data_IF_221744612712
#
_entry.id   IF_221744612712
#
_cell.length_a   1.000
_cell.length_b   1.000
_cell.length_c   1.000
_cell.angle_alpha   90.00
_cell.angle_beta   90.00
_cell.angle_gamma   90.00
#
_symmetry.space_group_name_H-M   'P 1'
#
loop_
_entity.id
_entity.type
_entity.pdbx_description
1 polymer ?
#
# COMPACT_ATOMS: atom_id res chain seq x y z
N UNK A 1 -50.25 -46.38 35.25
CA UNK A 1 -50.47 -44.82 35.44
C UNK A 1 -48.93 -44.97 35.56
N UNK A 2 -48.38 -43.87 34.23
CA UNK A 2 -47.26 -43.37 33.99
C UNK A 2 -46.65 -42.23 34.73
N UNK A 3 -45.70 -42.47 35.22
CA UNK A 3 -44.55 -40.73 35.94
C UNK A 3 -44.04 -39.92 35.30
N UNK A 4 -44.75 -39.11 34.91
CA UNK A 4 -43.72 -38.25 33.97
C UNK A 4 -43.31 -37.51 35.20
N UNK A 5 -41.65 -37.78 34.36
CA UNK A 5 -40.16 -37.14 35.36
C UNK A 5 -40.63 -35.60 34.35
N UNK A 6 -40.80 -34.63 35.33
CA UNK A 6 -40.19 -33.18 34.69
C UNK A 6 -38.83 -33.16 34.12
N UNK A 7 -38.57 -32.55 33.38
CA UNK A 7 -37.08 -31.97 32.41
C UNK A 7 -36.89 -30.65 33.34
N UNK A 8 -34.84 -31.13 34.16
CA UNK A 8 -34.73 -30.20 34.90
C UNK A 8 -34.38 -29.32 33.97
N UNK A 9 -34.30 -27.97 34.26
CA UNK A 9 -33.91 -26.80 33.17
C UNK A 9 -32.45 -26.62 33.38
N UNK A 10 -31.89 -27.26 31.99
CA UNK A 10 -30.45 -26.38 31.84
C UNK A 10 -30.21 -24.81 32.37
N UNK A 11 -29.66 -24.81 32.83
CA UNK A 11 -28.95 -23.50 32.96
C UNK A 11 -28.25 -23.14 31.98
N UNK A 12 -28.44 -22.14 31.34
CA UNK A 12 -27.38 -21.61 30.37
C UNK A 12 -26.35 -21.34 31.35
N UNK A 13 -25.05 -21.86 30.74
CA UNK A 13 -23.94 -21.28 30.58
C UNK A 13 -23.66 -20.39 30.23
N UNK A 14 -23.99 -18.82 31.00
CA UNK A 14 -23.77 -17.61 29.90
C UNK A 14 -21.70 -17.54 30.34
N UNK A 15 -21.11 -17.41 29.04
CA UNK A 15 -19.93 -17.31 28.82
C UNK A 15 -19.64 -16.21 28.93
N UNK A 16 -18.56 -15.89 30.12
CA UNK A 16 -18.00 -14.81 30.49
C UNK A 16 -17.20 -14.15 29.29
N UNK A 17 -17.29 -12.83 29.08
CA UNK A 17 -16.65 -11.79 28.98
C UNK A 17 -15.47 -11.87 27.40
N UNK A 18 -15.90 -11.21 26.53
CA UNK A 18 -15.56 -10.65 25.57
C UNK A 18 -13.72 -10.70 25.68
N UNK A 19 -13.29 -11.31 24.27
CA UNK A 19 -12.36 -10.77 23.84
C UNK A 19 -12.11 -9.54 23.16
N UNK A 20 -12.27 -8.54 23.53
CA UNK A 20 -11.45 -7.47 23.27
C UNK A 20 -10.09 -7.46 22.78
N UNK A 21 -9.94 -8.10 21.75
CA UNK A 21 -8.54 -8.05 21.41
C UNK A 21 -8.44 -6.21 20.52
N UNK A 22 -7.58 -5.91 21.59
CA UNK A 22 -7.05 -4.60 21.21
C UNK A 22 -7.40 -4.32 20.01
N UNK A 23 -8.24 -3.51 19.82
CA UNK A 23 -7.61 -2.49 18.89
C UNK A 23 -6.85 -1.81 18.31
N UNK A 24 -5.35 -2.54 18.90
CA UNK A 24 -4.23 -1.43 17.98
C UNK A 24 -4.82 -0.50 16.79
N UNK A 25 -4.52 0.15 16.64
CA UNK A 25 -4.57 0.66 15.06
C UNK A 25 -4.05 0.47 14.15
N UNK A 26 -4.59 -0.61 13.61
CA UNK A 26 -3.82 -1.26 12.14
C UNK A 26 -3.53 -0.17 11.27
N UNK A 27 -2.58 0.76 11.31
CA UNK A 27 -2.32 1.62 10.34
C UNK A 27 -2.13 1.24 9.14
N UNK A 28 -3.34 1.89 8.33
CA UNK A 28 -3.65 1.28 7.18
C UNK A 28 -3.02 1.02 5.99
N UNK A 29 -2.60 0.07 5.16
CA UNK A 29 -2.20 -0.15 4.11
C UNK A 29 -1.94 0.84 3.53
N UNK A 30 -0.81 1.92 3.21
CA UNK A 30 -0.26 2.56 2.44
C UNK A 30 -0.74 2.19 1.11
N UNK A 31 -1.01 3.31 0.02
CA UNK A 31 -1.50 2.88 -1.02
C UNK A 31 -0.61 3.15 -1.95
N UNK A 32 0.27 2.76 -2.95
CA UNK A 32 1.21 3.06 -4.28
C UNK A 32 0.70 3.21 -5.34
N UNK A 33 -0.17 4.42 -5.73
CA UNK A 33 -0.46 5.08 -7.14
C UNK A 33 0.12 5.46 -8.13
N UNK A 34 1.41 5.39 -7.93
CA UNK A 34 2.28 5.81 -9.09
C UNK A 34 2.27 7.28 -9.43
N UNK A 35 2.20 8.02 -8.58
CA UNK A 35 1.91 9.51 -8.36
C UNK A 35 3.01 10.08 -7.40
N UNK A 36 3.62 8.84 -6.46
CA UNK A 36 4.39 9.54 -4.95
C UNK A 36 5.81 8.84 -6.11
N UNK A 37 6.83 9.27 -5.45
CA UNK A 37 8.30 8.70 -5.75
C UNK A 37 8.17 7.47 -5.17
N UNK A 38 8.54 6.17 -5.16
CA UNK A 38 9.19 5.35 -4.82
C UNK A 38 9.67 5.64 -3.40
N UNK A 39 10.51 6.23 -3.37
CA UNK A 39 11.28 6.46 -2.34
C UNK A 39 10.58 7.22 -1.26
N UNK A 40 9.61 7.42 -1.86
CA UNK A 40 9.08 8.48 -0.85
C UNK A 40 8.10 7.10 -0.45
N UNK A 41 7.46 6.54 -0.83
CA UNK A 41 6.61 5.22 -1.11
C UNK A 41 6.81 4.03 0.38
N UNK A 42 8.09 3.91 -0.31
CA UNK A 42 9.10 2.92 0.70
C UNK A 42 9.66 3.84 2.00
N UNK A 43 9.60 5.23 1.97
CA UNK A 43 9.98 5.22 3.77
C UNK A 43 8.89 5.42 4.32
N UNK A 44 7.79 5.87 3.95
CA UNK A 44 6.32 5.44 4.49
C UNK A 44 5.85 4.01 5.10
N UNK A 45 6.45 3.40 3.92
CA UNK A 45 6.18 1.82 4.20
C UNK A 45 7.12 1.45 5.10
N UNK A 46 8.05 1.84 5.46
CA UNK A 46 9.21 1.72 6.09
C UNK A 46 8.46 1.72 7.99
N UNK A 47 8.56 2.99 7.90
CA UNK A 47 7.37 4.08 8.81
C UNK A 47 6.45 2.80 9.53
N UNK A 48 5.48 2.90 8.61
CA UNK A 48 4.37 1.88 9.23
C UNK A 48 4.88 0.43 9.73
N UNK A 49 5.26 0.05 8.42
CA UNK A 49 5.80 -1.53 8.95
C UNK A 49 6.74 -1.33 10.46
N UNK A 50 7.63 -0.47 10.37
CA UNK A 50 8.28 -0.91 12.26
C UNK A 50 7.63 -0.16 12.86
N UNK A 51 6.52 0.72 13.33
CA UNK A 51 5.81 0.73 13.98
C UNK A 51 4.31 -0.34 14.33
N UNK A 52 4.19 -1.10 13.12
CA UNK A 52 3.46 -1.79 13.48
C UNK A 52 4.36 -3.84 13.66
N UNK A 53 5.81 -3.34 13.63
CA UNK A 53 6.55 -4.86 13.54
C UNK A 53 6.63 -5.33 12.91
N UNK A 54 6.02 -5.64 11.71
CA UNK A 54 5.68 -6.44 10.50
C UNK A 54 7.29 -7.42 10.34
N UNK A 55 6.89 -8.62 10.24
CA UNK A 55 8.13 -9.36 9.98
C UNK A 55 7.97 -9.29 8.25
N UNK A 56 9.22 -9.34 7.38
CA UNK A 56 9.49 -9.20 6.36
C UNK A 56 9.20 -9.92 5.24
N UNK A 57 7.97 -11.36 6.09
CA UNK A 57 6.93 -11.82 5.28
C UNK A 57 6.14 -11.19 5.23
N UNK A 58 5.41 -10.48 6.03
CA UNK A 58 4.10 -9.31 6.24
C UNK A 58 4.94 -8.19 5.39
N UNK A 59 5.37 -7.75 5.67
CA UNK A 59 6.14 -6.27 4.80
C UNK A 59 5.63 -6.82 3.14
N UNK A 60 6.16 -8.20 2.82
CA UNK A 60 6.19 -8.79 1.44
C UNK A 60 4.78 -8.58 0.57
N UNK A 61 3.99 -9.19 1.50
CA UNK A 61 2.56 -9.52 1.78
C UNK A 61 1.28 -7.71 1.60
N UNK A 62 1.90 -7.03 2.42
CA UNK A 62 1.50 -5.80 2.44
C UNK A 62 1.60 -5.11 1.16
N UNK A 63 3.11 -4.64 0.72
CA UNK A 63 4.15 -4.50 -0.24
C UNK A 63 3.19 -4.65 -1.70
N UNK A 64 3.12 -5.91 -1.78
CA UNK A 64 2.40 -6.77 -3.15
C UNK A 64 0.49 -5.89 -2.98
N UNK A 65 0.16 -6.26 -2.05
CA UNK A 65 -1.40 -6.09 -1.57
C UNK A 65 -1.69 -4.62 -2.01
N UNK A 66 -0.52 -3.64 -1.27
CA UNK A 66 -0.16 -2.04 -1.58
C UNK A 66 -0.39 -1.55 -2.88
N UNK A 67 -0.11 -2.52 -4.44
CA UNK A 67 0.06 -1.61 -5.68
C UNK A 67 -0.64 -1.87 -5.91
N UNK A 68 -1.11 -0.37 -7.08
CA UNK A 68 -2.00 0.14 -7.90
C UNK A 68 -1.18 0.56 -9.30
N UNK A 69 -2.30 0.32 -10.13
CA UNK A 69 -1.93 0.86 -11.17
C UNK A 69 -1.52 0.18 -12.43
N UNK A 70 0.05 0.80 -12.53
CA UNK A 70 0.77 -0.66 -13.47
C UNK A 70 1.84 -0.98 -12.56
N UNK A 71 1.94 -0.77 -11.48
CA UNK A 71 2.89 -1.29 -10.67
C UNK A 71 3.01 -3.07 -10.39
N UNK A 72 1.63 -3.43 -10.11
CA UNK A 72 1.27 -4.87 -10.14
C UNK A 72 2.07 -5.46 -11.77
N UNK A 73 2.19 -5.00 -12.52
CA UNK A 73 3.11 -5.72 -13.85
C UNK A 73 4.48 -5.75 -13.32
N UNK A 74 4.94 -4.67 -12.46
CA UNK A 74 6.67 -5.02 -12.44
C UNK A 74 6.62 -7.00 -11.43
N UNK A 75 5.51 -7.32 -10.44
CA UNK A 75 5.72 -8.34 -10.44
C UNK A 75 5.43 -9.31 -11.23
N UNK A 76 5.42 -9.40 -12.41
CA UNK A 76 4.84 -10.54 -13.38
C UNK A 76 6.69 -11.02 -13.80
N UNK A 77 7.75 -10.40 -13.60
CA UNK A 77 9.21 -10.74 -13.63
C UNK A 77 9.88 -11.55 -13.19
N UNK A 78 8.80 -11.76 -11.67
CA UNK A 78 9.31 -12.41 -10.24
C UNK A 78 8.66 -13.44 -10.18
N UNK A 79 9.44 -14.61 -9.93
CA UNK A 79 8.47 -15.60 -9.88
C UNK A 79 8.08 -16.11 -8.33
N UNK A 80 6.95 -16.41 -8.51
CA UNK A 80 5.75 -16.79 -7.45
C UNK A 80 6.60 -17.13 -6.41
N UNK A 81 7.59 -17.83 -5.90
CA UNK A 81 8.16 -18.34 -4.89
C UNK A 81 9.17 -17.30 -4.18
N UNK A 82 9.80 -15.99 -5.27
CA UNK A 82 10.11 -14.96 -4.25
C UNK A 82 9.22 -13.67 -4.20
N UNK A 83 8.08 -14.07 -4.33
CA UNK A 83 7.08 -12.95 -4.06
C UNK A 83 6.72 -12.97 -2.66
N UNK A 84 7.59 -13.91 -1.89
CA UNK A 84 7.61 -13.75 -0.53
C UNK A 84 9.05 -12.96 0.52
N UNK A 85 10.11 -12.71 -0.67
CA UNK A 85 11.05 -11.98 -0.21
C UNK A 85 10.93 -10.57 -0.72
N UNK A 86 11.16 -10.05 0.25
CA UNK A 86 10.87 -8.46 0.02
C UNK A 86 11.55 -7.93 -0.19
N UNK A 87 13.17 -8.18 -0.71
CA UNK A 87 14.20 -7.44 -0.89
C UNK A 87 13.89 -7.97 -2.32
N UNK A 88 13.49 -9.22 -3.18
CA UNK A 88 13.61 -9.12 -4.47
C UNK A 88 12.33 -7.98 -4.84
N UNK A 89 11.41 -7.84 -4.30
CA UNK A 89 10.40 -7.13 -4.51
C UNK A 89 10.90 -5.81 -4.55
N UNK A 90 11.00 -5.14 -3.65
CA UNK A 90 11.77 -3.78 -3.15
C UNK A 90 12.46 -3.31 -4.73
N UNK A 91 13.55 -4.26 -4.72
CA UNK A 91 14.47 -4.26 -6.04
C UNK A 91 13.79 -4.18 -7.13
N UNK A 92 13.11 -4.76 -7.47
CA UNK A 92 12.30 -4.58 -9.02
C UNK A 92 11.51 -3.47 -9.03
N UNK A 93 11.11 -2.96 -7.63
CA UNK A 93 10.07 -1.54 -7.82
C UNK A 93 11.42 -0.61 -7.91
N UNK A 94 12.15 -0.77 -7.15
CA UNK A 94 13.16 0.46 -7.58
C UNK A 94 14.09 0.64 -9.03
N UNK A 95 14.53 -0.48 -9.54
CA UNK A 95 14.56 -0.77 -10.93
C UNK A 95 13.35 0.15 -12.00
N UNK A 96 12.30 0.01 -11.43
CA UNK A 96 11.05 0.14 -12.30
C UNK A 96 10.59 1.77 -12.25
N UNK A 97 10.76 2.05 -10.83
CA UNK A 97 10.18 3.38 -10.07
C UNK A 97 11.35 4.23 -9.77
N UNK A 98 12.01 3.83 -9.58
CA UNK A 98 13.37 4.80 -8.55
C UNK A 98 13.69 6.06 -9.71
N UNK A 99 14.50 6.71 -8.76
CA UNK A 99 14.93 8.15 -9.16
C UNK A 99 15.14 8.14 -10.73
N UNK A 100 15.27 7.42 -11.08
CA UNK A 100 15.75 7.55 -12.25
C UNK A 100 15.12 7.47 -13.86
N UNK A 101 13.75 6.49 -13.31
CA UNK A 101 12.74 6.56 -14.39
C UNK A 101 11.96 7.78 -14.12
N UNK A 102 12.13 8.05 -12.77
CA UNK A 102 11.15 9.49 -12.43
C UNK A 102 11.70 10.83 -13.01
N UNK A 103 12.36 11.01 -13.12
CA UNK A 103 13.43 11.96 -13.89
C UNK A 103 13.34 12.07 -15.41
N UNK A 104 12.88 10.70 -15.73
CA UNK A 104 12.59 10.42 -17.36
C UNK A 104 11.22 10.53 -17.33
N UNK A 105 10.62 10.37 -16.64
CA UNK A 105 8.75 10.48 -16.82
C UNK A 105 8.59 12.33 -16.87
N UNK A 106 9.47 12.72 -15.75
CA UNK A 106 8.89 14.23 -15.55
C UNK A 106 9.55 14.89 -16.96
N UNK A 107 10.60 14.63 -17.30
CA UNK A 107 11.14 14.81 -19.00
C UNK A 107 10.15 14.70 -19.50
N UNK A 108 9.60 13.86 -19.89
CA UNK A 108 8.89 13.18 -20.85
C UNK A 108 7.18 14.02 -20.97
N UNK A 109 6.90 14.24 -19.51
CA UNK A 109 5.52 15.01 -19.10
C UNK A 109 6.02 16.48 -19.58
N UNK A 110 7.20 16.59 -19.28
CA UNK A 110 7.49 18.65 -19.37
C UNK A 110 7.36 18.43 -21.25
N UNK A 111 7.60 17.49 -21.74
CA UNK A 111 7.91 17.39 -23.24
C UNK A 111 6.68 17.67 -23.67
N UNK A 112 5.73 17.13 -23.21
CA UNK A 112 4.17 17.10 -23.82
C UNK A 112 2.90 18.13 -23.37
N UNK A 113 3.84 18.84 -22.05
CA UNK A 113 2.58 19.59 -21.17
C UNK A 113 2.68 21.03 -22.37
N UNK A 114 1.35 20.86 -22.73
CA UNK A 114 0.99 22.15 -23.52
C UNK A 114 0.11 23.27 -22.41
N UNK A 115 -0.40 24.07 -23.01
CA UNK A 115 -1.76 24.60 -22.21
C UNK A 115 -2.47 24.40 -22.54
N UNK A 116 -3.44 23.90 -21.97
CA UNK A 116 -5.04 23.53 -22.03
C UNK A 116 -5.99 25.14 -22.71
N UNK A 117 -7.12 25.12 -23.17
CA UNK A 117 -7.84 25.72 -23.56
C UNK A 117 -8.69 26.05 -22.31
N UNK A 118 -8.51 27.48 -21.87
CA UNK A 118 -8.93 27.88 -20.60
C UNK A 118 -8.20 27.61 -19.17
N UNK A 119 -6.82 26.99 -19.07
CA UNK A 119 -5.71 27.10 -18.27
C UNK A 119 -5.71 28.19 -17.95
N UNK A 120 -5.54 29.02 -16.71
CA UNK A 120 -4.81 30.58 -16.28
C UNK A 120 -3.26 30.56 -16.53
N UNK A 121 -2.54 31.05 -17.02
CA UNK A 121 -1.13 31.31 -17.07
C UNK A 121 -0.45 30.88 -16.23
N UNK A 122 -0.49 31.11 -14.88
CA UNK A 122 -0.09 31.07 -13.28
C UNK A 122 -0.16 29.43 -13.15
N UNK A 123 -1.50 28.76 -13.20
CA UNK A 123 -1.52 27.45 -13.23
C UNK A 123 -0.34 26.39 -14.24
N UNK A 124 -0.38 26.77 -15.60
CA UNK A 124 0.56 26.44 -16.03
C UNK A 124 2.04 26.46 -15.61
N UNK A 125 2.52 27.93 -15.24
CA UNK A 125 3.30 28.08 -14.70
C UNK A 125 4.18 27.31 -13.26
N UNK A 126 2.96 27.06 -12.27
CA UNK A 126 3.08 26.33 -11.42
C UNK A 126 3.45 24.54 -11.51
N UNK A 127 2.85 24.84 -12.55
CA UNK A 127 3.11 23.00 -12.92
C UNK A 127 4.25 22.28 -13.77
N UNK A 128 4.63 23.77 -14.69
CA UNK A 128 6.00 24.05 -15.24
C UNK A 128 7.47 23.41 -14.04
N UNK A 129 6.97 24.82 -13.03
CA UNK A 129 7.93 24.91 -12.16
C UNK A 129 7.70 23.36 -11.13
N UNK A 130 6.93 22.97 -10.75
CA UNK A 130 6.68 22.04 -10.19
C UNK A 130 7.46 20.33 -10.92
N UNK A 131 7.45 20.76 -12.64
CA UNK A 131 7.94 19.39 -13.47
C UNK A 131 9.20 19.76 -13.53
N UNK A 132 9.95 21.13 -13.25
CA UNK A 132 11.54 21.56 -13.53
C UNK A 132 11.86 20.91 -11.84
N UNK A 133 11.60 21.04 -11.20
CA UNK A 133 11.86 20.97 -9.57
C UNK A 133 11.66 18.94 -9.41
N UNK A 134 11.58 18.53 -10.08
CA UNK A 134 11.41 17.02 -10.29
C UNK A 134 11.88 16.26 -11.20
N UNK A 135 12.25 17.35 -12.24
CA UNK A 135 13.05 16.77 -13.32
C UNK A 135 14.86 16.49 -13.17
#
# INVERSE_FOLDING_TARGET
>A
MTRFERPVPVRRKKRPFSQEQSREPTLRPLTFDELTSWRVCKTQFDVVSSTNRWTDFVKASELVDSLRGSAPGVLQGIPANKLTDLTTIEKALESSFGDTHLTQFYRTELKIKRRKAGEILQMLTADVERLISLA
#
